data_IF_808439751614
#
_entry.id   IF_808439751614
#
_cell.length_a   1.000
_cell.length_b   1.000
_cell.length_c   1.000
_cell.angle_alpha   90.00
_cell.angle_beta   90.00
_cell.angle_gamma   90.00
#
_symmetry.space_group_name_H-M   'P 1'
#
loop_
_entity.id
_entity.type
_entity.pdbx_description
1 polymer ?
#
# COMPACT_ATOMS: atom_id res chain seq x y z
N UNK A 1 -25.57 -6.72 -13.44
CA UNK A 1 -25.67 -8.30 -12.63
C UNK A 1 -24.69 -8.10 -11.49
N UNK A 2 -24.70 -8.52 -10.02
CA UNK A 2 -24.31 -8.34 -9.18
C UNK A 2 -22.78 -8.31 -9.39
N UNK A 3 -21.87 -8.84 -10.05
CA UNK A 3 -20.45 -9.17 -10.03
C UNK A 3 -19.75 -7.86 -10.31
N UNK A 4 -20.49 -7.39 -11.51
CA UNK A 4 -20.14 -6.08 -11.96
C UNK A 4 -20.38 -5.36 -11.57
N UNK A 5 -21.40 -4.90 -10.52
CA UNK A 5 -21.42 -3.93 -9.78
C UNK A 5 -20.48 -4.33 -8.33
N UNK A 6 -20.07 -5.31 -8.45
CA UNK A 6 -19.39 -5.12 -7.47
C UNK A 6 -17.78 -5.04 -7.52
N UNK A 7 -17.45 -5.69 -9.30
CA UNK A 7 -15.88 -4.96 -8.97
C UNK A 7 -15.77 -3.27 -9.71
N UNK A 8 -16.96 -3.00 -9.81
CA UNK A 8 -17.28 -1.19 -10.51
C UNK A 8 -16.90 -0.59 -8.82
N UNK A 9 -18.19 -1.52 -7.83
CA UNK A 9 -17.76 -0.44 -6.54
C UNK A 9 -16.63 -0.31 -6.19
N UNK A 10 -15.40 -1.41 -6.09
CA UNK A 10 -14.15 -1.73 -5.77
C UNK A 10 -12.91 -0.56 -6.74
N UNK A 11 -13.27 -0.59 -7.99
CA UNK A 11 -12.55 0.32 -8.77
C UNK A 11 -12.46 1.88 -8.06
N UNK A 12 -13.92 1.97 -8.02
CA UNK A 12 -14.52 3.64 -7.75
C UNK A 12 -13.92 3.80 -6.61
N UNK A 13 -14.07 2.90 -5.21
CA UNK A 13 -13.84 3.30 -4.10
C UNK A 13 -12.17 3.62 -3.57
N UNK A 14 -11.80 2.75 -5.10
CA UNK A 14 -10.38 2.48 -4.98
C UNK A 14 -9.39 3.99 -5.23
N UNK A 15 -10.16 3.86 -6.76
CA UNK A 15 -9.67 5.53 -7.82
C UNK A 15 -10.10 6.51 -6.33
N UNK A 16 -11.50 6.97 -6.04
CA UNK A 16 -11.05 7.64 -4.74
C UNK A 16 -10.22 7.78 -3.65
N UNK A 17 -9.87 6.70 -3.02
CA UNK A 17 -9.16 7.04 -2.24
C UNK A 17 -7.60 7.44 -3.24
N UNK A 18 -7.29 6.89 -4.07
CA UNK A 18 -6.13 7.15 -5.13
C UNK A 18 -6.08 8.41 -4.91
N UNK A 19 -7.24 9.34 -5.60
CA UNK A 19 -7.44 10.94 -5.95
C UNK A 19 -7.02 11.36 -4.64
N UNK A 20 -7.77 11.28 -4.03
CA UNK A 20 -7.46 12.10 -2.12
C UNK A 20 -6.27 11.50 -1.83
N UNK A 21 -5.63 10.62 -1.89
CA UNK A 21 -4.22 10.39 -1.66
C UNK A 21 -3.00 11.33 -2.74
N UNK A 22 -3.23 11.78 -3.99
CA UNK A 22 -2.36 12.36 -5.18
C UNK A 22 -2.56 13.71 -4.67
N UNK A 23 -3.68 14.26 -3.89
CA UNK A 23 -3.92 15.59 -3.59
C UNK A 23 -3.40 16.08 -2.31
N UNK A 24 -2.50 14.76 -1.65
CA UNK A 24 -1.87 15.02 -0.50
C UNK A 24 -0.67 14.90 -0.26
N UNK A 25 0.00 14.11 -1.07
CA UNK A 25 1.54 13.47 -1.18
C UNK A 25 1.71 14.55 -2.47
N UNK A 26 3.50 15.12 -1.39
CA UNK A 26 4.33 15.79 -1.89
C UNK A 26 5.12 15.27 -2.86
N UNK A 27 5.08 14.96 -4.38
CA UNK A 27 6.43 14.83 -5.13
C UNK A 27 7.32 15.25 -5.40
N UNK A 28 7.66 16.58 -4.54
CA UNK A 28 8.86 17.50 -4.58
C UNK A 28 9.76 16.66 -3.32
N UNK A 29 9.34 16.20 -2.05
CA UNK A 29 10.24 15.76 -1.46
C UNK A 29 10.90 14.32 -2.20
N UNK A 30 12.67 14.48 -2.33
CA UNK A 30 13.16 13.55 -3.34
C UNK A 30 13.85 12.36 -2.14
N UNK A 31 13.42 12.26 -0.80
CA UNK A 31 14.06 11.67 -0.16
C UNK A 31 12.94 10.35 -0.06
N UNK A 32 13.41 9.07 -0.44
CA UNK A 32 12.51 7.83 -0.64
C UNK A 32 11.97 7.60 0.92
N UNK A 33 12.76 7.40 1.89
CA UNK A 33 12.32 7.06 3.32
C UNK A 33 11.23 7.86 3.58
N UNK A 34 11.77 9.62 3.72
CA UNK A 34 10.70 10.61 3.59
C UNK A 34 9.39 10.40 3.09
N UNK A 35 9.46 10.31 1.74
CA UNK A 35 8.35 9.78 1.04
C UNK A 35 7.15 8.76 1.09
N UNK A 36 7.94 7.66 1.37
CA UNK A 36 7.00 6.59 1.97
C UNK A 36 6.84 6.73 3.24
N UNK A 37 7.22 7.53 4.37
CA UNK A 37 6.18 7.79 5.27
C UNK A 37 5.02 8.23 5.14
N UNK A 38 5.39 9.48 4.71
CA UNK A 38 4.36 10.29 4.46
C UNK A 38 3.53 10.03 3.31
N UNK A 39 3.48 9.05 2.72
CA UNK A 39 2.71 8.00 2.16
C UNK A 39 1.49 7.33 2.99
N UNK A 40 2.56 6.71 3.97
CA UNK A 40 1.86 5.85 5.23
C UNK A 40 0.93 7.42 5.92
N UNK A 41 1.39 8.12 6.53
CA UNK A 41 0.93 8.98 6.91
C UNK A 41 -0.59 9.35 6.15
N UNK A 42 -0.75 9.84 4.94
CA UNK A 42 -1.46 10.65 4.46
C UNK A 42 -3.39 9.09 4.47
N UNK A 43 -2.30 7.71 4.41
CA UNK A 43 -3.10 6.51 4.16
C UNK A 43 -4.03 6.67 5.46
N UNK A 44 -3.37 6.26 6.82
CA UNK A 44 -3.67 6.54 8.02
C UNK A 44 -4.78 7.94 8.11
N UNK A 45 -4.61 9.05 7.53
CA UNK A 45 -5.47 10.34 7.19
C UNK A 45 -6.56 9.50 6.84
N UNK A 46 -6.37 9.07 5.89
CA UNK A 46 -7.67 8.58 4.99
C UNK A 46 -8.74 7.70 5.58
N UNK A 47 -7.68 6.59 6.08
CA UNK A 47 -8.51 5.50 6.86
C UNK A 47 -9.12 6.18 8.14
N UNK A 48 -8.87 7.52 8.38
CA UNK A 48 -10.28 7.87 9.83
C UNK A 48 -11.02 8.55 8.92
N UNK A 49 -11.35 9.48 7.42
CA UNK A 49 -11.86 9.94 6.88
C UNK A 49 -13.07 9.35 6.42
N UNK A 50 -12.76 8.15 5.39
CA UNK A 50 -13.59 7.28 4.81
C UNK A 50 -13.29 5.89 5.73
N UNK A 51 -13.71 5.59 6.33
CA UNK A 51 -13.71 4.53 7.29
C UNK A 51 -14.34 3.42 6.29
N UNK A 52 -15.54 3.49 6.32
CA UNK A 52 -16.28 2.64 5.09
C UNK A 52 -15.59 1.94 3.96
N UNK A 53 -15.01 3.14 2.95
CA UNK A 53 -14.57 2.59 2.15
C UNK A 53 -13.10 1.86 2.10
N UNK A 54 -12.42 1.97 3.26
CA UNK A 54 -11.70 0.84 3.61
C UNK A 54 -11.91 0.05 3.77
N UNK A 55 -12.86 -0.44 4.40
CA UNK A 55 -13.40 -1.43 5.05
C UNK A 55 -13.93 -2.45 3.86
N UNK A 56 -14.43 -1.74 2.79
CA UNK A 56 -15.45 -2.49 2.17
C UNK A 56 -13.88 -2.53 1.11
N UNK A 57 -12.63 -1.85 0.50
CA UNK A 57 -11.75 -2.05 0.26
C UNK A 57 -11.52 -3.32 0.85
N UNK A 58 -11.08 -3.39 1.87
CA UNK A 58 -10.74 -4.66 2.82
C UNK A 58 -10.96 -6.11 2.97
N UNK A 59 -12.60 -5.85 2.74
CA UNK A 59 -13.52 -7.14 2.97
C UNK A 59 -12.87 -7.46 1.10
N UNK A 60 -12.83 -6.50 -0.16
CA UNK A 60 -12.92 -7.20 -0.82
C UNK A 60 -11.46 -7.51 -1.53
N UNK A 61 -10.25 -7.04 -0.31
CA UNK A 61 -9.02 -7.83 -0.86
C UNK A 61 -9.21 -9.45 -0.31
N UNK A 62 -9.92 -9.61 0.61
CA UNK A 62 -10.05 -10.61 1.09
C UNK A 62 -10.77 -11.60 0.60
N UNK A 63 -11.68 -11.51 -0.07
CA UNK A 63 -12.64 -12.25 -0.80
C UNK A 63 -11.97 -13.16 -2.04
N UNK A 64 -12.29 -14.35 -1.60
CA UNK A 64 -11.70 -15.35 -2.19
C UNK A 64 -12.77 -16.54 -2.88
N UNK A 65 -13.91 -16.14 -3.22
CA UNK A 65 -14.67 -16.79 -3.78
C UNK A 65 -14.16 -17.13 -5.39
N UNK A 66 -14.80 -17.72 -6.03
CA UNK A 66 -14.13 -18.80 -6.94
C UNK A 66 -14.89 -17.75 -8.46
N UNK A 67 -16.05 -17.05 -8.33
CA UNK A 67 -16.62 -16.53 -9.14
C UNK A 67 -15.85 -15.52 -9.41
N UNK A 68 -15.33 -14.54 -8.67
CA UNK A 68 -14.52 -13.23 -8.65
C UNK A 68 -13.22 -13.41 -8.34
N UNK A 69 -12.27 -14.23 -7.85
CA UNK A 69 -11.48 -14.35 -7.64
C UNK A 69 -10.22 -13.52 -8.91
N UNK A 70 -10.38 -14.16 -9.87
CA UNK A 70 -9.51 -13.90 -11.06
C UNK A 70 -9.70 -12.84 -11.56
N UNK A 71 -10.75 -12.23 -11.34
CA UNK A 71 -11.02 -10.84 -11.83
C UNK A 71 -10.83 -9.75 -10.91
N UNK A 72 -11.16 -10.12 -9.68
CA UNK A 72 -10.59 -9.47 -8.30
C UNK A 72 -8.88 -9.52 -8.23
N UNK A 73 -8.15 -10.49 -8.54
CA UNK A 73 -6.67 -10.18 -8.62
C UNK A 73 -6.21 -9.91 -9.77
N UNK A 74 -6.99 -9.82 -10.94
CA UNK A 74 -6.25 -8.83 -12.18
C UNK A 74 -6.38 -7.67 -11.58
N UNK A 75 -7.80 -7.10 -11.27
CA UNK A 75 -7.89 -5.47 -10.98
C UNK A 75 -7.17 -5.40 -9.84
N UNK A 76 -6.72 -5.97 -8.07
CA UNK A 76 -5.94 -5.35 -7.73
C UNK A 76 -4.50 -5.15 -8.13
N UNK A 77 -4.11 -6.16 -8.94
CA UNK A 77 -2.85 -5.96 -9.76
C UNK A 77 -2.68 -4.47 -10.61
N UNK A 78 -3.41 -4.56 -11.58
CA UNK A 78 -3.69 -2.92 -12.49
C UNK A 78 -3.53 -1.79 -11.68
N UNK A 79 -4.54 -1.59 -10.45
CA UNK A 79 -4.93 -0.74 -9.95
C UNK A 79 -3.51 -0.41 -9.32
N UNK A 80 -2.66 -1.88 -8.62
CA UNK A 80 -0.91 -1.38 -7.58
C UNK A 80 -0.41 -1.12 -8.44
N UNK A 81 0.09 -1.64 -9.66
CA UNK A 81 0.90 -1.01 -11.16
C UNK A 81 0.72 0.41 -11.40
N UNK A 82 -0.74 0.54 -11.48
CA UNK A 82 -0.87 2.26 -11.65
C UNK A 82 -0.42 3.73 -10.70
N UNK A 83 -0.08 2.97 -9.52
CA UNK A 83 -0.84 3.77 -8.68
C UNK A 83 0.71 3.94 -7.90
N UNK A 84 1.45 2.98 -7.88
CA UNK A 84 2.87 2.67 -7.40
C UNK A 84 4.06 3.72 -8.06
N UNK A 85 4.03 3.88 -9.08
CA UNK A 85 4.97 4.05 -10.57
C UNK A 85 5.02 5.53 -10.25
N UNK A 86 4.14 6.66 -9.84
CA UNK A 86 4.05 7.54 -9.82
C UNK A 86 4.87 8.24 -8.21
N UNK A 87 5.20 7.64 -6.98
CA UNK A 87 5.59 7.73 -5.72
C UNK A 87 6.86 7.79 -6.29
N UNK A 88 7.57 6.88 -6.89
CA UNK A 88 8.95 6.69 -7.19
C UNK A 88 9.14 8.37 -8.46
N UNK A 89 8.57 8.75 -9.16
CA UNK A 89 9.25 10.09 -9.83
C UNK A 89 10.23 10.99 -8.89
N UNK A 90 11.04 11.41 -9.79
CA UNK A 90 11.59 12.54 -8.91
C UNK A 90 12.43 12.03 -7.63
N UNK A 91 13.24 10.72 -6.97
CA UNK A 91 13.64 10.02 -5.93
C UNK A 91 14.89 10.67 -6.25
N UNK A 92 15.67 11.01 -4.71
CA UNK A 92 16.94 10.66 -5.38
C UNK A 92 17.74 9.59 -4.82
N UNK A 93 17.83 8.75 -5.58
CA UNK A 93 18.87 7.54 -5.43
C UNK A 93 20.06 7.79 -5.12
N UNK A 94 20.89 9.17 -5.29
CA UNK A 94 22.52 8.80 -4.29
C UNK A 94 22.42 8.59 -3.25
N UNK A 95 21.79 8.59 -2.13
CA UNK A 95 21.62 8.57 -1.10
C UNK A 95 21.84 7.17 -0.33
N UNK A 96 20.91 6.47 -1.49
CA UNK A 96 21.25 4.80 -1.50
C UNK A 96 23.05 4.72 -1.49
N UNK A 97 23.22 3.04 -0.79
CA UNK A 97 24.21 2.61 -1.36
C UNK A 97 24.79 2.40 -2.53
N UNK A 98 26.00 2.53 -3.03
CA UNK A 98 26.78 2.62 -4.63
C UNK A 98 27.07 1.61 -4.92
N UNK A 99 27.32 0.45 -3.59
CA UNK A 99 27.96 -0.93 -3.67
C UNK A 99 27.24 -1.88 -3.95
N UNK A 100 26.01 -1.40 -4.03
CA UNK A 100 24.73 -2.75 -3.85
C UNK A 100 24.29 -2.12 -5.32
N UNK A 101 23.54 -2.83 -6.00
CA UNK A 101 21.86 -2.49 -7.04
C UNK A 101 21.29 -2.26 -6.64
N UNK A 102 20.42 -0.80 -6.74
CA UNK A 102 19.36 0.01 -6.44
C UNK A 102 18.35 -0.92 -6.53
N UNK A 103 17.85 -1.41 -7.97
CA UNK A 103 16.87 -2.14 -8.35
C UNK A 103 16.66 -3.20 -7.25
N UNK A 104 17.90 -4.13 -6.68
CA UNK A 104 17.46 -5.26 -5.71
C UNK A 104 17.17 -4.50 -4.51
N UNK A 105 17.77 -3.46 -4.17
CA UNK A 105 17.11 -2.84 -2.73
C UNK A 105 15.95 -2.18 -2.79
N UNK A 106 15.36 -1.60 -4.24
CA UNK A 106 14.14 -1.51 -3.86
C UNK A 106 12.99 -2.60 -4.01
N UNK A 107 13.35 -3.81 -4.51
CA UNK A 107 12.92 -4.60 -4.46
C UNK A 107 12.53 -5.60 -2.91
N UNK A 108 14.01 -5.71 -2.11
CA UNK A 108 13.73 -6.15 -0.92
C UNK A 108 12.67 -5.23 -0.23
N UNK A 109 12.70 -4.02 -0.45
CA UNK A 109 11.79 -2.79 0.29
C UNK A 109 10.34 -3.09 0.39
N UNK A 110 10.17 -3.01 -0.81
CA UNK A 110 8.78 -3.66 -1.40
C UNK A 110 8.29 -4.81 -1.04
N UNK A 111 8.81 -5.99 -0.85
CA UNK A 111 8.65 -7.36 -0.36
C UNK A 111 8.29 -7.60 1.04
N UNK A 112 9.51 -6.80 1.70
CA UNK A 112 9.35 -6.45 2.86
C UNK A 112 8.17 -6.05 3.36
N UNK A 113 7.38 -5.06 2.86
CA UNK A 113 6.08 -4.37 3.03
C UNK A 113 5.27 -4.92 2.34
N UNK A 114 4.83 -5.52 0.71
CA UNK A 114 4.05 -6.22 0.71
C UNK A 114 3.80 -7.81 1.83
N UNK A 115 4.60 -8.51 2.09
CA UNK A 115 4.90 -9.42 2.72
C UNK A 115 4.17 -8.97 4.32
N UNK A 116 4.71 -7.91 4.55
CA UNK A 116 3.12 -7.32 6.07
C UNK A 116 2.17 -6.94 5.78
N UNK A 117 1.85 -6.52 4.39
CA UNK A 117 0.39 -6.25 4.09
C UNK A 117 -0.48 -7.64 4.24
N UNK A 118 0.72 -8.78 3.25
CA UNK A 118 -0.49 -9.70 3.18
C UNK A 118 -0.67 -10.87 4.50
N UNK A 119 0.51 -10.69 5.52
CA UNK A 119 0.65 -11.25 6.71
C UNK A 119 -0.94 -10.90 8.08
N UNK A 120 -1.03 -9.18 7.63
CA UNK A 120 -2.28 -8.80 8.28
C UNK A 120 -3.61 -8.81 7.64
N UNK A 121 -3.58 -8.52 6.74
CA UNK A 121 -4.74 -8.84 5.95
C UNK A 121 -5.17 -10.60 6.10
N UNK A 122 -4.60 -11.65 6.29
CA UNK A 122 -4.31 -12.78 6.73
C UNK A 122 -4.59 -12.69 7.97
N UNK A 123 -4.07 -12.60 9.06
CA UNK A 123 -4.83 -12.27 10.54
C UNK A 123 -6.02 -11.39 10.65
N UNK A 124 -6.29 -10.34 10.18
CA UNK A 124 -7.91 -9.62 9.85
C UNK A 124 -9.05 -10.74 9.31
N UNK A 125 -8.38 -11.54 8.55
CA UNK A 125 -9.32 -12.51 7.71
C UNK A 125 -9.88 -13.56 8.72
N UNK A 126 -8.71 -13.98 9.81
CA UNK A 126 -8.83 -14.92 10.86
C UNK A 126 -10.45 -14.22 11.70
N UNK A 127 -10.38 -12.98 12.10
CA UNK A 127 -11.23 -12.47 13.09
C UNK A 127 -12.57 -12.08 12.69
N UNK A 128 -13.37 -12.04 13.78
CA UNK A 128 -14.55 -12.04 13.62
C UNK A 128 -15.57 -10.56 13.15
N UNK A 129 -14.58 -9.85 13.37
CA UNK A 129 -14.84 -8.22 12.83
C UNK A 129 -14.09 -8.16 11.99
N UNK A 130 -12.87 -8.82 11.03
CA UNK A 130 -12.05 -8.16 10.00
C UNK A 130 -11.00 -7.22 10.22
N UNK A 131 -10.99 -7.06 11.17
CA UNK A 131 -10.49 -5.67 11.71
C UNK A 131 -9.06 -5.77 11.56
N UNK A 132 -7.94 -4.24 11.02
CA UNK A 132 -6.39 -4.59 11.14
C UNK A 132 -6.41 -3.24 11.96
N UNK A 133 -5.69 -3.50 13.05
CA UNK A 133 -5.32 -2.41 13.75
C UNK A 133 -3.99 -1.51 12.92
N UNK A 134 -4.40 -0.73 12.21
CA UNK A 134 -3.71 0.11 11.36
C UNK A 134 -2.44 1.38 12.09
N UNK A 135 -2.67 1.46 13.60
CA UNK A 135 -1.96 1.99 14.24
C UNK A 135 -0.81 0.95 14.84
N UNK A 136 -1.35 -0.18 15.07
CA UNK A 136 -0.02 -1.05 14.93
C UNK A 136 0.80 -1.44 13.92
N UNK A 137 -0.13 -1.31 12.98
CA UNK A 137 1.08 -2.08 11.54
C UNK A 137 1.68 -0.70 11.20
N UNK A 138 1.43 0.79 11.38
CA UNK A 138 2.05 1.90 11.27
C UNK A 138 3.16 2.12 11.58
N UNK A 139 3.24 1.72 13.07
CA UNK A 139 4.65 1.22 13.74
C UNK A 139 5.47 0.40 13.78
N UNK A 140 4.81 -0.64 13.77
CA UNK A 140 6.16 -1.73 13.05
C UNK A 140 6.31 -1.46 11.47
N UNK A 141 6.07 -1.12 11.17
CA UNK A 141 6.44 -0.41 9.84
C UNK A 141 7.77 0.83 9.58
N UNK A 142 7.78 1.59 10.66
CA UNK A 142 8.65 2.30 10.90
C UNK A 142 9.74 1.57 11.67
N UNK A 143 9.48 1.15 12.49
CA UNK A 143 10.68 -0.36 12.91
C UNK A 143 11.40 -0.56 11.87
N UNK A 144 10.77 -1.50 10.61
CA UNK A 144 11.71 -1.65 9.80
C UNK A 144 12.00 -0.66 8.63
N UNK A 145 11.38 0.45 8.85
CA UNK A 145 12.17 2.26 8.13
C UNK A 145 13.32 2.51 8.85
N UNK A 146 13.86 1.99 9.79
CA UNK A 146 14.81 2.32 10.49
C UNK A 146 15.66 1.31 10.51
N UNK A 147 15.17 -0.30 10.52
CA UNK A 147 16.50 -0.94 9.79
C UNK A 147 17.14 -0.71 8.13
N UNK A 148 16.00 -0.94 7.42
CA UNK A 148 16.18 -0.57 5.90
C UNK A 148 17.11 0.78 5.95
N UNK A 149 16.99 1.67 6.43
CA UNK A 149 17.51 3.32 6.06
C UNK A 149 19.08 2.78 6.43
N UNK A 150 19.07 2.10 7.85
CA UNK A 150 20.46 1.37 7.87
C UNK A 150 21.05 0.57 7.59
N UNK A 151 20.41 -0.23 6.59
CA UNK A 151 21.10 -1.43 6.12
C UNK A 151 21.43 -0.60 4.39
N UNK A 152 20.46 0.02 4.06
CA UNK A 152 20.67 0.40 2.32
C UNK A 152 21.01 2.18 2.14
N UNK A 153 20.87 3.21 3.27
CA UNK A 153 21.27 4.36 3.14
C UNK A 153 22.84 4.66 3.54
N UNK A 154 23.50 5.21 2.87
CA UNK A 154 25.46 5.34 3.29
C UNK A 154 25.27 5.89 4.30
#
# INVERSE_FOLDING_TARGET
NKKQLYLFLFEYCYELIADEFYKKINLAESDFFARIRQSIKIKMDLLTQYPDLFDFIQIAMMEDSTEIKVEMEKKKKELLDLNFGKIYEGIDFSKFRDDVDIQKILKIITWTFEKMSDEELYKAKMLPDHKIDYQKVSREAEEYFEVLIKCFYK
#
